data_IF_263754345434
#
_entry.id   IF_263754345434
#
_cell.length_a   1.000
_cell.length_b   1.000
_cell.length_c   1.000
_cell.angle_alpha   90.00
_cell.angle_beta   90.00
_cell.angle_gamma   90.00
#
_symmetry.space_group_name_H-M   'P 1'
#
loop_
_entity.id
_entity.type
_entity.pdbx_description
1 polymer ?
#
# COMPACT_ATOMS: atom_id res chain seq x y z
N UNK A 1 -16.20 -5.27 -0.94
CA UNK A 1 -14.64 -5.26 -0.66
C UNK A 1 -13.56 -4.59 -1.33
N UNK A 2 -14.09 -3.96 -2.34
CA UNK A 2 -12.95 -3.12 -2.96
C UNK A 2 -13.12 -1.72 -2.32
N UNK A 3 -14.31 -1.40 -2.03
CA UNK A 3 -14.31 0.17 -0.77
C UNK A 3 -13.05 0.03 0.25
N UNK A 4 -13.03 -0.56 1.12
CA UNK A 4 -12.22 -1.25 2.28
C UNK A 4 -10.83 -1.43 1.73
N UNK A 5 -10.29 -1.96 0.81
CA UNK A 5 -8.85 -1.69 0.24
C UNK A 5 -8.55 -0.59 -0.02
N UNK A 6 -9.32 -0.02 -0.66
CA UNK A 6 -8.76 1.74 -1.26
C UNK A 6 -8.98 2.16 0.10
N UNK A 7 -9.80 2.39 1.18
CA UNK A 7 -9.65 3.03 2.15
C UNK A 7 -8.10 2.71 3.19
N UNK A 8 -7.91 1.45 3.06
CA UNK A 8 -6.70 0.77 3.93
C UNK A 8 -5.32 1.23 3.27
N UNK A 9 -5.37 1.49 1.89
CA UNK A 9 -4.57 1.83 1.16
C UNK A 9 -4.50 3.25 1.19
N UNK A 10 -5.29 4.65 1.41
CA UNK A 10 -5.73 5.94 1.84
C UNK A 10 -4.86 6.15 3.09
N UNK A 11 -5.16 5.05 4.12
CA UNK A 11 -4.96 5.30 5.42
C UNK A 11 -3.25 4.89 5.65
N UNK A 12 -2.92 3.44 4.65
CA UNK A 12 -1.21 3.24 4.52
C UNK A 12 -0.67 4.69 4.09
N UNK A 13 -0.86 5.18 3.09
CA UNK A 13 -0.09 5.95 2.71
C UNK A 13 0.02 7.58 3.70
N UNK A 14 -1.34 7.76 4.12
CA UNK A 14 -1.28 8.96 5.26
C UNK A 14 -0.63 8.40 6.99
N UNK A 15 -0.33 7.53 7.16
CA UNK A 15 0.50 6.55 8.47
C UNK A 15 1.30 7.02 8.81
N UNK A 16 1.91 8.81 9.23
CA UNK A 16 3.08 9.13 9.12
C UNK A 16 3.62 8.88 10.80
N UNK A 17 2.75 8.22 11.75
CA UNK A 17 3.43 8.05 13.33
C UNK A 17 3.16 6.54 13.07
N UNK A 18 3.67 6.21 13.79
CA UNK A 18 4.24 4.62 14.46
C UNK A 18 2.94 3.69 14.95
N UNK A 19 1.84 5.35 15.66
CA UNK A 19 0.89 4.67 16.38
C UNK A 19 -0.32 4.37 15.35
N UNK A 20 -0.04 5.20 13.93
CA UNK A 20 -0.99 5.23 12.97
C UNK A 20 -1.07 4.21 12.41
N UNK A 21 0.66 3.84 12.11
CA UNK A 21 0.92 2.32 11.39
C UNK A 21 0.00 0.69 12.03
N UNK A 22 0.11 1.15 13.50
CA UNK A 22 -0.20 -0.22 14.31
C UNK A 22 -1.95 0.11 14.19
N UNK A 23 -2.28 1.40 14.56
CA UNK A 23 -3.76 1.06 14.47
C UNK A 23 -4.56 0.49 13.18
N UNK A 24 -4.00 1.13 12.00
CA UNK A 24 -4.39 0.61 10.55
C UNK A 24 -4.11 -1.25 10.25
N UNK A 25 -2.99 -1.40 10.78
CA UNK A 25 -2.23 -3.28 10.92
C UNK A 25 -3.23 -4.18 12.03
N UNK A 26 -3.45 -2.98 13.18
CA UNK A 26 -4.33 -4.03 14.02
C UNK A 26 -6.00 -3.81 13.11
N UNK A 27 -6.38 -2.88 12.22
CA UNK A 27 -8.19 -2.52 11.53
C UNK A 27 -7.65 -4.14 10.67
N UNK A 28 -6.74 -3.88 10.21
CA UNK A 28 -6.56 -4.95 8.88
C UNK A 28 -6.62 -6.61 9.62
N UNK A 29 -6.27 -6.74 10.59
CA UNK A 29 -6.45 -7.82 11.51
C UNK A 29 -7.36 -8.59 12.11
N UNK A 30 -8.20 -7.29 12.24
CA UNK A 30 -9.74 -7.63 12.53
C UNK A 30 -10.35 -7.39 11.40
N UNK A 31 -10.00 -7.08 10.53
CA UNK A 31 -11.12 -7.53 9.24
C UNK A 31 -11.25 -9.05 8.31
N UNK A 32 -12.63 -9.64 8.52
CA UNK A 32 -12.22 -11.13 7.94
C UNK A 32 -12.14 -10.86 6.62
N UNK A 33 -12.29 -9.63 6.19
CA UNK A 33 -12.42 -9.20 4.76
C UNK A 33 -10.59 -9.26 4.06
N UNK A 34 -10.16 -9.29 4.87
CA UNK A 34 -8.00 -9.63 4.62
C UNK A 34 -7.69 -10.63 4.07
N UNK A 35 -7.36 -11.05 3.08
CA UNK A 35 -6.37 -12.11 2.76
C UNK A 35 -5.28 -13.18 3.86
N UNK A 36 -5.19 -14.11 3.66
CA UNK A 36 -4.17 -14.69 4.92
C UNK A 36 -2.99 -13.86 4.47
N UNK A 37 -2.21 -13.34 3.90
CA UNK A 37 -1.21 -13.03 3.42
C UNK A 37 -1.14 -11.47 3.94
N UNK A 38 -2.11 -10.65 3.57
CA UNK A 38 -2.30 -9.54 4.23
C UNK A 38 -2.44 -9.52 5.96
N UNK A 39 -3.41 -10.31 5.96
CA UNK A 39 -3.43 -10.88 7.71
C UNK A 39 -1.93 -10.95 8.87
N UNK A 40 -1.16 -11.21 7.21
CA UNK A 40 0.04 -12.07 7.68
C UNK A 40 0.95 -10.90 8.43
N UNK A 41 0.93 -10.14 7.30
CA UNK A 41 2.11 -8.78 6.96
C UNK A 41 1.48 -7.88 8.34
N UNK A 42 0.35 -7.68 8.29
CA UNK A 42 -0.21 -7.26 9.14
C UNK A 42 -0.14 -7.39 10.71
N UNK A 43 -0.23 -8.67 10.74
CA UNK A 43 0.17 -9.07 12.52
C UNK A 43 1.97 -9.05 12.65
N UNK A 44 2.74 -9.03 11.97
CA UNK A 44 4.17 -8.78 11.61
C UNK A 44 4.56 -7.00 12.40
N UNK A 45 3.55 -6.50 11.72
CA UNK A 45 3.41 -4.46 12.17
C UNK A 45 2.91 -4.63 13.18
N UNK A 46 2.14 -5.25 14.08
CA UNK A 46 1.15 -5.50 14.98
C UNK A 46 2.68 -5.84 16.23
N UNK A 47 2.73 -6.77 15.78
CA UNK A 47 3.96 -7.63 17.17
C UNK A 47 4.81 -6.79 16.97
N UNK A 48 5.76 -6.31 15.83
CA UNK A 48 7.13 -5.23 16.25
C UNK A 48 6.47 -3.89 17.33
N UNK A 49 5.39 -3.25 17.09
CA UNK A 49 4.92 -2.30 18.01
C UNK A 49 4.71 -2.46 19.14
N UNK A 50 3.59 -3.63 19.53
CA UNK A 50 2.83 -3.88 20.55
C UNK A 50 3.72 -3.62 21.89
N UNK A 51 4.54 -4.22 21.81
CA UNK A 51 5.37 -3.59 23.19
C UNK A 51 6.14 -2.35 23.56
N UNK A 52 6.17 -1.54 22.38
CA UNK A 52 6.62 0.19 22.38
C UNK A 52 5.58 1.21 22.05
N UNK A 53 4.37 0.30 21.85
CA UNK A 53 3.76 1.77 21.38
C UNK A 53 3.08 2.75 22.32
N UNK A 54 2.91 2.41 23.56
CA UNK A 54 2.83 3.27 25.12
C UNK A 54 3.68 4.07 25.32
N UNK A 55 4.93 3.16 25.21
CA UNK A 55 6.01 3.89 25.47
C UNK A 55 6.35 5.29 25.12
N UNK A 56 7.03 6.64 26.05
CA UNK A 56 7.90 7.47 25.19
C UNK A 56 9.06 7.14 24.53
N UNK A 57 10.06 6.21 24.67
CA UNK A 57 10.85 6.29 23.48
C UNK A 57 11.07 4.45 23.23
N UNK A 58 11.41 4.05 22.13
CA UNK A 58 11.11 3.00 21.59
C UNK A 58 12.93 2.73 21.00
N UNK A 59 13.29 1.36 20.83
CA UNK A 59 14.73 1.52 20.64
C UNK A 59 14.52 1.45 18.67
N UNK A 60 15.29 2.01 18.00
CA UNK A 60 15.68 2.31 16.68
C UNK A 60 15.86 1.13 16.04
N UNK A 61 16.07 0.06 16.05
CA UNK A 61 15.99 -1.57 15.48
C UNK A 61 14.66 -1.77 15.58
N UNK A 62 13.75 -1.72 16.64
CA UNK A 62 12.07 -2.14 16.97
C UNK A 62 11.70 -1.11 15.73
N UNK A 63 11.57 0.09 15.65
CA UNK A 63 10.78 0.76 14.81
C UNK A 63 11.52 0.89 13.39
N UNK A 64 12.73 0.73 13.15
CA UNK A 64 13.67 0.29 11.82
C UNK A 64 12.64 -1.24 11.20
N UNK A 65 12.41 -2.14 12.20
CA UNK A 65 11.90 -3.57 12.02
C UNK A 65 10.19 -3.15 11.34
N UNK A 66 9.64 -2.25 12.29
CA UNK A 66 7.91 -1.51 12.32
C UNK A 66 7.78 -1.16 10.94
N UNK A 67 8.68 -0.41 10.24
CA UNK A 67 8.83 0.14 9.48
C UNK A 67 8.95 -0.68 7.85
N UNK A 68 9.76 -1.63 7.97
CA UNK A 68 10.26 -2.59 6.95
C UNK A 68 8.83 -3.18 6.83
N UNK A 69 8.45 -4.13 8.12
CA UNK A 69 6.91 -4.57 8.26
C UNK A 69 6.16 -3.58 7.45
N UNK A 70 5.84 -2.83 7.75
CA UNK A 70 4.84 -1.89 7.52
C UNK A 70 4.72 -1.64 5.95
N UNK A 71 6.37 -1.08 5.06
CA UNK A 71 6.64 -1.57 3.30
C UNK A 71 5.71 -2.69 3.01
N UNK A 72 6.36 -3.69 3.87
CA UNK A 72 5.71 -5.05 2.83
C UNK A 72 3.98 -5.01 2.88
N UNK A 73 3.19 -4.34 4.19
CA UNK A 73 2.06 -4.74 4.33
C UNK A 73 1.39 -3.72 2.96
N UNK A 74 2.07 -2.74 3.12
CA UNK A 74 1.59 -1.32 1.85
C UNK A 74 2.00 -1.68 0.43
N UNK A 75 2.71 -2.39 0.13
CA UNK A 75 3.86 -3.28 -1.23
C UNK A 75 2.11 -4.55 -1.83
N UNK A 76 1.62 -5.07 -0.50
CA UNK A 76 0.44 -6.40 -0.35
C UNK A 76 -1.31 -5.46 -0.50
N UNK A 77 -1.13 -4.17 0.09
CA UNK A 77 -2.10 -3.56 -0.36
C UNK A 77 -2.33 -2.96 -1.80
N UNK A 78 -1.24 -2.28 -2.25
CA UNK A 78 -1.07 -1.67 -3.65
C UNK A 78 -1.35 -3.02 -4.93
N UNK A 79 -0.84 -3.98 -4.56
CA UNK A 79 -1.38 -5.05 -5.61
C UNK A 79 -2.33 -5.72 -5.84
N UNK A 80 -3.26 -5.32 -4.77
CA UNK A 80 -4.74 -5.51 -4.91
C UNK A 80 -5.47 -4.91 -5.64
N UNK A 81 -4.76 -3.00 -6.60
CA UNK A 81 -6.04 -2.61 -7.27
C UNK A 81 -5.64 -3.47 -8.45
N UNK A 82 -6.96 -3.64 -9.13
CA UNK A 82 -7.05 -4.48 -10.85
C UNK A 82 -6.20 -2.71 -11.56
N UNK A 83 -5.12 -3.56 -12.06
CA UNK A 83 -4.56 -2.81 -13.31
C UNK A 83 -5.15 -1.54 -13.98
N UNK A 84 -4.90 -0.28 -14.27
CA UNK A 84 -5.75 0.45 -14.97
C UNK A 84 -5.24 -0.51 -16.25
N UNK A 85 -6.46 -1.17 -17.22
CA UNK A 85 -6.44 -1.95 -18.70
C UNK A 85 -5.28 -0.79 -19.55
N UNK A 86 -4.66 -1.55 -19.99
CA UNK A 86 -3.09 -0.28 -20.95
C UNK A 86 -4.55 1.05 -21.42
N UNK A 87 -3.82 1.75 -21.86
CA UNK A 87 -4.18 2.46 -22.44
C UNK A 87 -3.89 2.07 -23.76
N UNK A 88 -4.72 1.71 -24.18
CA UNK A 88 -4.82 1.78 -25.67
C UNK A 88 -4.90 2.98 -26.72
N UNK A 89 -4.00 3.55 -26.67
CA UNK A 89 -3.56 4.74 -27.21
C UNK A 89 -2.79 4.43 -28.86
N UNK A 90 -3.61 4.03 -29.08
CA UNK A 90 -4.30 4.10 -30.72
C UNK A 90 -3.32 5.78 -31.21
N UNK A 91 -2.00 5.81 -31.61
CA UNK A 91 -1.72 6.99 -32.27
C UNK A 91 -1.27 6.60 -33.15
N UNK A 92 -2.18 7.14 -34.36
CA UNK A 92 -1.82 7.10 -35.58
C UNK A 92 -1.14 8.12 -35.99
N UNK A 93 0.48 8.22 -35.99
CA UNK A 93 1.43 9.40 -36.56
C UNK A 93 0.66 9.67 -37.49
N UNK A 94 0.64 10.94 -37.32
CA UNK A 94 1.14 12.34 -38.71
C UNK A 94 2.18 12.20 -39.39
N UNK A 95 1.93 11.37 -40.59
CA UNK A 95 2.92 12.13 -42.23
C UNK A 95 2.11 12.02 -43.05
N UNK A 96 2.57 13.18 -43.51
CA UNK A 96 2.77 14.27 -44.65
C UNK A 96 2.31 14.48 -45.88
N UNK A 97 2.16 15.77 -46.08
CA UNK A 97 1.47 16.38 -47.38
C UNK A 97 2.77 15.61 -48.55
N UNK A 98 2.75 15.64 -49.28
CA UNK A 98 3.19 15.59 -50.81
C UNK A 98 2.73 15.69 -51.66
N UNK A 99 2.39 16.60 -52.60
CA UNK A 99 1.58 17.28 -53.47
C UNK A 99 3.01 17.24 -54.70
N UNK A 100 2.87 16.51 -55.60
CA UNK A 100 3.30 16.41 -56.61
C UNK A 100 3.02 15.73 -58.05
N UNK A 101 2.78 17.32 -58.64
CA UNK A 101 2.77 17.48 -60.08
C UNK A 101 2.94 16.02 -60.72
N UNK A 102 2.28 15.61 -61.53
CA UNK A 102 2.60 15.01 -63.30
C UNK A 102 1.25 14.92 -63.72
#
# INVERSE_FOLDING_TARGET
>A
MEQIYRQWQLSSRNATSYRAKFILATEILKSDMSSHEIRRAARRVVRALEAVIDLPIAGADVLRTAREHFGALTELLAAMEPQPAGDDGHCPGREGRDSKLM
#
